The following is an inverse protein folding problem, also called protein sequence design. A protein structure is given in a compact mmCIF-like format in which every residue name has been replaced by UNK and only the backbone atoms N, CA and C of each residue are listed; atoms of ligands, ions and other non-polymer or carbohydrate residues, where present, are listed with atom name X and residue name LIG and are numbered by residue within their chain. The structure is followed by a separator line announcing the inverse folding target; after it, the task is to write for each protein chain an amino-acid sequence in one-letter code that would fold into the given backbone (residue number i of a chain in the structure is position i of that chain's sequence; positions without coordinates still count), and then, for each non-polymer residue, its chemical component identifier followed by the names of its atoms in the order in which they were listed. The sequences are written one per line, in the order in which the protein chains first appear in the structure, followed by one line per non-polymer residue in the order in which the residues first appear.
data_IF_760532214565
#
_entry.id   IF_760532214565
#
_cell.length_a   1.000
_cell.length_b   1.000
_cell.length_c   1.000
_cell.angle_alpha   90.00
_cell.angle_beta   90.00
_cell.angle_gamma   90.00
#
_symmetry.space_group_name_H-M   'P 1'
#
loop_
_entity.id
_entity.type
_entity.pdbx_description
1 polymer ?
#
# COMPACT_ATOMS: atom_id res chain seq x y z
N UNK A 1 10.53 18.51 -14.65
CA UNK A 1 10.00 19.09 -13.14
C UNK A 1 8.90 18.36 -12.26
N UNK A 2 8.95 17.08 -11.12
CA UNK A 2 7.41 16.97 -10.78
C UNK A 2 7.10 18.23 -10.06
N UNK A 3 5.70 18.07 -10.05
CA UNK A 3 4.93 18.81 -9.19
C UNK A 3 5.42 18.88 -7.71
N UNK A 4 5.64 19.87 -7.28
CA UNK A 4 6.20 19.99 -5.75
C UNK A 4 7.69 19.84 -5.20
N UNK A 5 8.62 20.21 -5.71
CA UNK A 5 9.94 20.18 -5.38
C UNK A 5 10.43 21.18 -4.52
N UNK A 6 11.39 20.83 -3.75
CA UNK A 6 12.01 21.72 -2.46
C UNK A 6 13.12 21.34 -3.22
N UNK A 7 14.29 22.20 -2.73
CA UNK A 7 15.62 21.62 -3.22
C UNK A 7 16.37 21.77 -1.92
N UNK A 8 16.98 20.71 -1.93
CA UNK A 8 17.96 20.61 -0.56
C UNK A 8 19.67 20.59 -0.60
N UNK A 9 20.26 21.18 -0.15
CA UNK A 9 21.70 21.11 -0.59
C UNK A 9 22.40 20.10 0.81
N UNK A 10 22.62 19.10 -0.18
CA UNK A 10 23.99 17.52 0.75
C UNK A 10 24.96 18.36 1.12
N UNK A 11 25.72 17.81 2.08
CA UNK A 11 26.65 17.64 2.17
C UNK A 11 28.28 17.21 1.45
N UNK A 12 27.75 16.62 0.69
CA UNK A 12 28.64 16.33 -0.90
C UNK A 12 28.39 17.59 -2.14
N UNK A 13 27.91 18.54 -1.65
CA UNK A 13 27.45 19.27 -2.42
C UNK A 13 26.31 19.39 -4.31
N UNK A 14 26.02 18.04 -4.03
CA UNK A 14 24.65 18.06 -4.52
C UNK A 14 23.71 18.95 -4.09
N UNK A 15 23.17 19.41 -4.98
CA UNK A 15 21.68 19.94 -4.82
C UNK A 15 20.45 18.46 -5.40
N UNK A 16 19.93 18.21 -4.72
CA UNK A 16 18.66 17.12 -4.76
C UNK A 16 17.76 18.01 -4.59
N UNK A 17 16.57 17.61 -5.28
CA UNK A 17 14.89 18.23 -5.00
C UNK A 17 14.87 17.37 -4.21
N UNK A 18 14.23 17.60 -2.87
CA UNK A 18 12.90 17.05 -2.08
C UNK A 18 11.70 16.51 -2.54
N UNK A 19 11.96 15.50 -3.58
CA UNK A 19 10.58 14.90 -4.13
C UNK A 19 9.73 14.15 -3.38
N UNK A 20 8.62 14.51 -3.46
CA UNK A 20 8.16 13.80 -2.23
C UNK A 20 7.81 12.10 -3.06
N UNK A 21 7.68 12.14 -4.15
CA UNK A 21 7.98 10.43 -4.50
C UNK A 21 9.06 9.52 -4.40
N UNK A 22 9.17 9.46 -3.23
CA UNK A 22 10.35 8.58 -2.68
C UNK A 22 10.15 6.96 -3.46
N UNK A 23 9.95 6.39 -3.93
CA UNK A 23 10.36 5.48 -4.51
C UNK A 23 11.37 4.74 -3.57
N UNK A 24 12.49 4.70 -3.08
CA UNK A 24 13.67 4.46 -2.50
C UNK A 24 12.79 3.88 -0.86
N UNK A 25 11.91 4.11 -0.61
CA UNK A 25 10.96 4.01 0.55
C UNK A 25 10.17 2.59 0.34
N UNK A 26 9.58 2.40 -0.58
CA UNK A 26 8.98 1.25 -1.06
C UNK A 26 9.55 0.19 -0.66
N UNK A 27 8.50 -1.11 0.53
CA UNK A 27 8.84 -2.24 0.46
C UNK A 27 8.81 -3.00 -0.98
N UNK A 28 10.12 -4.05 -0.96
CA UNK A 28 9.72 -4.47 -2.30
C UNK A 28 8.89 -6.30 -2.03
N UNK A 29 9.10 -6.14 -0.75
CA UNK A 29 7.87 -7.80 -0.73
C UNK A 29 6.59 -7.31 -1.22
N UNK A 30 5.85 -6.56 -0.84
CA UNK A 30 4.62 -5.99 -1.23
C UNK A 30 4.49 -6.02 -2.67
N UNK A 31 5.31 -5.37 -3.60
CA UNK A 31 5.59 -5.52 -4.79
C UNK A 31 6.29 -6.83 -5.65
N UNK A 32 6.85 -7.58 -4.72
CA UNK A 32 7.13 -9.02 -5.27
C UNK A 32 5.87 -9.82 -5.34
N UNK A 33 5.20 -9.65 -4.08
CA UNK A 33 4.04 -10.46 -3.96
C UNK A 33 2.72 -10.32 -4.96
N UNK A 34 2.73 -8.56 -4.76
CA UNK A 34 1.61 -8.39 -6.25
C UNK A 34 2.49 -8.89 -7.46
N UNK A 35 3.09 -8.74 -8.38
CA UNK A 35 4.24 -9.19 -9.35
C UNK A 35 3.95 -11.09 -9.50
N UNK A 36 4.09 -11.87 -8.59
CA UNK A 36 3.65 -13.15 -8.38
C UNK A 36 2.25 -13.01 -8.73
N UNK A 37 1.69 -12.76 -8.16
CA UNK A 37 0.01 -12.70 -7.86
C UNK A 37 -0.61 -12.12 -9.32
N UNK A 38 0.25 -11.14 -9.90
CA UNK A 38 -0.58 -11.37 -11.61
C UNK A 38 0.27 -12.00 -12.52
N UNK A 39 1.51 -12.81 -12.44
CA UNK A 39 2.06 -13.94 -13.59
C UNK A 39 1.16 -15.04 -13.46
N UNK A 40 0.15 -15.30 -15.08
CA UNK A 40 -0.61 -15.93 -15.36
C UNK A 40 -2.09 -15.75 -14.76
N UNK A 41 -2.35 -14.26 -14.49
CA UNK A 41 -3.68 -14.56 -13.94
C UNK A 41 -4.24 -13.05 -15.30
N UNK A 42 -5.62 -13.49 -15.37
CA UNK A 42 -6.72 -12.09 -15.46
C UNK A 42 -6.97 -11.55 -13.87
N UNK A 43 -7.00 -10.60 -14.26
CA UNK A 43 -6.91 -9.67 -13.13
C UNK A 43 -8.62 -8.94 -13.34
N UNK A 44 -9.49 -8.67 -12.22
CA UNK A 44 -10.74 -8.17 -12.84
C UNK A 44 -10.24 -6.24 -12.22
N UNK A 45 -11.26 -5.50 -13.05
CA UNK A 45 -11.55 -4.37 -11.73
C UNK A 45 -11.64 -4.20 -10.58
N UNK A 46 -11.41 -3.42 -9.37
CA UNK A 46 -11.51 -3.05 -8.32
C UNK A 46 -12.68 -2.97 -8.03
N UNK A 47 -13.00 -3.66 -6.62
CA UNK A 47 -14.65 -2.95 -5.52
C UNK A 47 -13.83 -3.03 -4.16
N UNK A 48 -14.73 -2.09 -3.44
CA UNK A 48 -14.74 -1.71 -2.33
C UNK A 48 -15.54 -2.88 -1.68
N UNK A 49 -16.18 -3.34 -2.00
CA UNK A 49 -16.89 -4.95 -1.08
C UNK A 49 -15.68 -6.07 -1.34
N UNK A 50 -15.20 -6.10 -2.17
CA UNK A 50 -13.84 -7.18 -2.65
C UNK A 50 -12.60 -6.93 -1.54
N UNK A 51 -12.37 -5.44 -1.72
CA UNK A 51 -11.59 -5.15 -0.69
C UNK A 51 -11.71 -4.89 0.61
N UNK A 52 -12.65 -4.84 1.01
CA UNK A 52 -13.21 -5.13 2.47
C UNK A 52 -13.12 -6.57 2.88
N UNK A 53 -13.67 -7.34 2.33
CA UNK A 53 -13.81 -9.06 2.05
C UNK A 53 -12.15 -9.34 2.21
N UNK A 54 -11.48 -8.96 1.41
CA UNK A 54 -9.79 -9.47 2.10
C UNK A 54 -9.48 -8.97 3.01
N UNK A 55 -9.56 -7.79 3.50
CA UNK A 55 -9.05 -7.28 4.41
C UNK A 55 -9.30 -7.79 5.94
N UNK A 56 -11.05 -8.09 5.71
CA UNK A 56 -11.47 -8.79 6.80
C UNK A 56 -10.94 -10.34 7.17
N UNK A 57 -10.57 -10.81 5.85
CA UNK A 57 -9.83 -12.78 6.08
C UNK A 57 -8.78 -12.01 6.46
N UNK A 58 -7.64 -10.95 6.16
CA UNK A 58 -6.51 -10.83 6.54
C UNK A 58 -6.89 -10.96 8.25
N UNK A 59 -7.81 -10.12 8.95
CA UNK A 59 -8.04 -9.81 10.25
C UNK A 59 -8.53 -11.09 11.09
N UNK A 60 -9.17 -12.09 10.35
CA UNK A 60 -9.54 -13.28 10.97
C UNK A 60 -8.40 -14.07 11.02
N UNK A 61 -7.42 -13.95 10.66
CA UNK A 61 -6.07 -14.89 10.80
C UNK A 61 -6.10 -15.94 9.03
N UNK A 62 -6.69 -15.22 8.45
CA UNK A 62 -6.82 -15.87 7.12
C UNK A 62 -5.30 -15.94 6.53
N UNK A 63 -4.18 -16.74 6.39
CA UNK A 63 -2.99 -16.80 5.57
C UNK A 63 -2.96 -16.95 4.29
N UNK A 64 -4.22 -17.19 3.43
CA UNK A 64 -4.32 -17.74 2.11
C UNK A 64 -5.68 -17.86 1.43
N UNK A 65 -5.53 -17.32 0.54
CA UNK A 65 -7.04 -17.91 -0.35
C UNK A 65 -6.55 -18.21 -1.50
N UNK A 66 -6.86 -19.34 -2.05
CA UNK A 66 -6.25 -20.07 -2.51
C UNK A 66 -5.07 -19.72 -3.73
N UNK A 67 -3.98 -19.91 -2.77
CA UNK A 67 -2.99 -19.72 -3.04
C UNK A 67 -1.98 -18.43 -3.15
N UNK A 68 -3.54 -17.35 -2.32
CA UNK A 68 -2.95 -16.01 -2.68
C UNK A 68 -2.90 -15.28 -1.26
N UNK A 69 -1.95 -14.39 -0.08
CA UNK A 69 -2.32 -13.91 1.13
C UNK A 69 -3.21 -13.02 0.93
N UNK A 70 -4.25 -12.58 1.33
CA UNK A 70 -5.84 -12.09 1.33
C UNK A 70 -5.26 -10.41 1.06
N UNK A 71 -3.90 -10.04 2.03
CA UNK A 71 -3.59 -8.39 1.34
C UNK A 71 -3.03 -8.47 0.21
N UNK A 72 -2.64 -9.45 -0.66
CA UNK A 72 -2.18 -9.21 -1.98
C UNK A 72 -3.39 -8.88 -3.16
N UNK A 73 -4.65 -9.81 -2.75
CA UNK A 73 -5.70 -9.60 -3.24
C UNK A 73 -6.15 -8.32 -2.76
N UNK A 74 -6.40 -7.91 -1.97
CA UNK A 74 -6.68 -6.67 -1.13
C UNK A 74 -5.98 -5.57 -2.00
N UNK A 75 -4.42 -5.52 -1.81
CA UNK A 75 -3.70 -4.33 -2.91
C UNK A 75 -3.77 -4.11 -3.94
N UNK A 76 -4.25 -5.62 -4.86
CA UNK A 76 -4.62 -5.11 -5.73
C UNK A 76 -6.18 -4.60 -6.30
N UNK A 77 -7.07 -4.83 -5.41
CA UNK A 77 -8.39 -4.41 -5.43
C UNK A 77 -8.09 -2.37 -5.24
N UNK A 78 -7.12 -2.34 -4.28
CA UNK A 78 -7.24 -1.03 -3.50
C UNK A 78 -6.17 -0.29 -4.78
N UNK A 79 -5.18 -0.93 -5.90
CA UNK A 79 -4.78 -0.37 -6.54
C UNK A 79 -5.61 -0.19 -8.27
N UNK A 80 -6.67 -1.05 -9.01
CA UNK A 80 -7.22 -0.71 -9.15
C UNK A 80 -8.51 0.43 -9.07
N UNK A 81 -9.09 0.46 -7.50
CA UNK A 81 -9.93 1.54 -7.44
C UNK A 81 -9.24 2.91 -7.48
N UNK A 82 -7.58 3.01 -7.14
CA UNK A 82 -6.95 4.09 -7.10
C UNK A 82 -6.76 4.60 -8.51
N UNK A 83 -6.91 3.36 -9.46
CA UNK A 83 -6.39 4.39 -11.08
C UNK A 83 -8.06 4.46 -11.77
N UNK A 84 -9.00 3.88 -10.99
CA UNK A 84 -10.29 4.28 -11.21
C UNK A 84 -10.75 6.04 -10.63
N UNK A 85 -10.05 6.27 -9.55
CA UNK A 85 -10.39 7.46 -8.87
C UNK A 85 -9.57 8.52 -9.64
N UNK A 86 -8.51 8.80 -10.25
CA UNK A 86 -7.69 9.15 -10.88
C UNK A 86 -7.65 8.81 -12.36
N UNK A 87 -8.66 8.36 -12.73
CA UNK A 87 -9.17 8.22 -14.29
C UNK A 87 -8.27 7.60 -15.28
N UNK A 88 -6.73 7.13 -14.72
CA UNK A 88 -5.92 6.07 -16.17
C UNK A 88 -6.41 4.85 -15.87
N UNK A 89 -6.07 4.83 -16.93
CA UNK A 89 -6.73 3.79 -18.37
C UNK A 89 -5.80 2.88 -18.46
N UNK A 90 -4.73 2.76 -17.60
CA UNK A 90 -3.36 1.99 -18.22
C UNK A 90 -3.64 0.93 -17.96
N UNK A 91 -3.25 -0.27 -18.82
CA UNK A 91 -3.45 -1.73 -18.68
C UNK A 91 -1.61 -2.05 -18.88
N UNK A 92 -1.66 -3.56 -18.61
CA UNK A 92 -0.41 -3.92 -18.58
C UNK A 92 -0.44 -4.07 -20.50
N UNK A 93 1.27 -4.18 -21.14
CA UNK A 93 1.18 -4.70 -22.19
C UNK A 93 0.55 -6.34 -22.13
N UNK A 94 0.33 -6.52 -23.69
CA UNK A 94 0.11 -8.12 -24.00
C UNK A 94 1.22 -8.85 -23.74
N UNK A 95 1.01 -10.25 -22.96
CA UNK A 95 2.19 -11.07 -22.45
C UNK A 95 3.28 -10.48 -21.27
N UNK A 96 2.87 -9.61 -20.96
CA UNK A 96 3.59 -8.61 -19.85
C UNK A 96 3.29 -9.29 -18.87
N UNK A 97 4.83 -9.62 -17.67
CA UNK A 97 4.55 -10.66 -16.60
C UNK A 97 5.49 -9.54 -15.20
N UNK A 98 5.03 -9.94 -14.29
CA UNK A 98 5.65 -9.69 -13.25
C UNK A 98 5.73 -8.20 -12.67
N UNK A 99 6.78 -7.56 -12.51
CA UNK A 99 6.57 -6.06 -11.86
C UNK A 99 5.79 -5.17 -13.55
N UNK A 100 6.10 -5.14 -15.02
CA UNK A 100 5.38 -5.13 -16.11
C UNK A 100 4.12 -4.68 -15.52
N UNK A 101 3.17 -5.39 -14.92
CA UNK A 101 1.58 -5.41 -14.56
C UNK A 101 1.14 -4.96 -13.51
N UNK A 102 1.91 -3.98 -12.50
CA UNK A 102 1.84 -3.24 -11.57
C UNK A 102 1.91 -1.88 -11.81
N UNK A 103 1.05 -1.03 -11.65
CA UNK A 103 0.62 0.33 -12.50
C UNK A 103 1.07 1.24 -11.83
N UNK A 104 2.03 1.45 -13.20
CA UNK A 104 3.19 2.60 -12.51
C UNK A 104 2.88 4.02 -11.62
N UNK A 105 0.73 4.68 -12.36
CA UNK A 105 0.57 5.56 -11.30
C UNK A 105 -0.10 5.40 -9.72
N UNK A 106 -0.27 4.31 -9.69
CA UNK A 106 -0.51 3.61 -8.46
C UNK A 106 0.50 3.68 -7.31
N UNK A 107 1.72 3.52 -7.86
CA UNK A 107 3.20 2.98 -7.35
C UNK A 107 3.63 4.61 -7.10
N UNK A 108 3.37 5.26 -8.14
CA UNK A 108 3.80 6.71 -7.90
C UNK A 108 3.19 7.99 -6.78
N UNK A 109 1.53 7.44 -7.09
CA UNK A 109 1.24 7.97 -5.93
C UNK A 109 1.86 7.55 -4.82
N UNK A 110 1.55 6.43 -4.83
CA UNK A 110 2.18 5.40 -3.19
C UNK A 110 3.58 6.13 -2.81
N UNK A 111 4.47 5.95 -4.07
CA UNK A 111 5.74 6.83 -3.49
C UNK A 111 5.83 8.10 -2.76
N UNK A 112 4.88 8.82 -3.46
CA UNK A 112 4.55 10.15 -3.09
C UNK A 112 4.08 10.49 -1.42
N UNK A 113 2.85 9.08 -1.77
CA UNK A 113 2.59 9.51 0.00
C UNK A 113 3.60 8.72 1.63
N UNK A 114 4.78 7.53 0.70
CA UNK A 114 5.71 7.53 1.86
C UNK A 114 6.70 9.09 2.14
N UNK A 115 6.69 9.69 0.65
CA UNK A 115 7.69 10.84 1.26
C UNK A 115 7.12 11.72 2.04
N UNK A 116 5.37 11.69 1.89
CA UNK A 116 4.82 12.52 2.74
C UNK A 116 4.81 12.14 4.40
N UNK A 117 4.81 11.05 4.49
CA UNK A 117 5.15 10.35 5.63
C UNK A 117 6.87 10.65 6.01
N UNK A 118 7.38 10.53 5.09
CA UNK A 118 8.80 10.63 5.48
C UNK A 118 9.31 12.35 6.08
N UNK A 119 8.44 13.00 6.03
CA UNK A 119 8.59 14.74 6.62
C UNK A 119 8.23 14.92 7.58
N UNK A 120 7.06 14.02 7.71
CA UNK A 120 5.82 13.85 9.47
C UNK A 120 7.27 13.42 10.49
N UNK A 121 7.56 11.98 9.69
CA UNK A 121 8.48 10.97 10.23
C UNK A 121 10.29 10.48 9.66
N UNK A 122 10.69 10.55 10.40
CA UNK A 122 12.13 9.85 9.81
C UNK A 122 11.81 9.21 8.32
N UNK A 123 12.68 8.65 7.38
CA UNK A 123 12.53 7.80 6.42
C UNK A 123 12.64 6.18 7.19
N UNK A 124 11.69 5.87 6.28
CA UNK A 124 12.12 3.83 7.45
C UNK A 124 11.52 3.94 8.40
N UNK A 125 10.67 5.34 8.98
CA UNK A 125 10.18 5.12 10.32
C UNK A 125 9.24 4.15 10.63
N UNK A 126 8.16 3.64 9.77
CA UNK A 126 7.25 2.73 9.50
C UNK A 126 7.65 1.46 9.70
N UNK A 127 8.59 1.18 9.11
CA UNK A 127 9.39 -0.22 8.96
C UNK A 127 10.16 -0.62 10.53
N UNK A 128 10.42 0.12 11.47
CA UNK A 128 10.50 0.02 12.52
C UNK A 128 9.45 -0.67 13.58
N UNK A 129 8.53 -0.81 12.58
CA UNK A 129 7.04 -1.71 13.16
C UNK A 129 6.36 -0.92 14.54
N UNK A 130 5.20 -1.51 14.38
CA UNK A 130 3.96 -1.40 16.01
C UNK A 130 2.91 -2.70 15.20
N UNK A 131 2.35 -2.57 16.92
CA UNK A 131 0.99 -3.32 16.78
C UNK A 131 0.25 -3.14 15.28
N UNK A 132 -0.39 -4.64 14.92
CA UNK A 132 -0.97 -4.63 13.36
C UNK A 132 -2.07 -3.67 13.56
N UNK A 133 -2.41 -4.33 14.70
CA UNK A 133 -3.93 -3.44 14.72
C UNK A 133 -3.82 -1.84 14.55
N UNK A 134 -2.90 -1.41 14.78
CA UNK A 134 -2.98 0.22 14.63
C UNK A 134 -3.06 0.43 13.27
N UNK A 135 -2.18 0.00 12.45
CA UNK A 135 -2.25 0.47 11.31
C UNK A 135 -3.88 -0.42 10.26
N UNK A 136 -4.03 -1.95 10.89
CA UNK A 136 -5.36 -1.83 10.59
C UNK A 136 -6.68 -1.05 10.90
N UNK A 137 -6.51 -0.37 12.15
CA UNK A 137 -7.64 0.24 12.52
C UNK A 137 -7.31 1.47 11.90
N UNK A 138 -5.69 2.32 11.27
CA UNK A 138 -6.05 3.27 10.73
C UNK A 138 -6.26 3.54 9.45
N UNK A 139 -5.77 2.21 8.63
CA UNK A 139 -6.74 1.40 7.24
C UNK A 139 -8.21 1.80 7.24
N UNK A 140 -8.77 0.97 8.19
CA UNK A 140 -10.07 1.30 8.24
C UNK A 140 -11.26 2.30 7.95
N UNK A 141 -10.38 3.38 9.05
CA UNK A 141 -10.60 5.30 9.04
C UNK A 141 -10.53 5.37 7.21
N UNK A 142 -9.51 4.94 6.63
CA UNK A 142 -9.39 5.53 5.50
C UNK A 142 -10.58 5.20 4.55
N UNK A 143 -10.66 3.87 4.53
CA UNK A 143 -11.39 3.42 3.79
C UNK A 143 -13.09 3.95 4.21
N UNK A 144 -13.40 3.88 5.36
CA UNK A 144 -14.86 4.23 5.48
C UNK A 144 -14.92 5.67 5.15
N UNK A 145 -13.90 6.48 5.29
CA UNK A 145 -14.18 7.91 5.19
C UNK A 145 -14.21 8.11 3.69
N UNK A 146 -13.97 7.53 2.34
CA UNK A 146 -13.39 6.94 0.94
C UNK A 146 -15.08 6.57 0.89
N UNK A 147 -15.83 5.86 1.71
CA UNK A 147 -16.81 4.98 1.20
C UNK A 147 -18.03 6.30 1.88
N UNK A 148 -17.88 7.02 2.66
CA UNK A 148 -18.35 8.11 2.64
C UNK A 148 -18.08 9.25 1.99
N UNK A 149 -17.47 9.21 0.64
CA UNK A 149 -17.40 10.33 -0.37
C UNK A 149 -16.38 10.84 -0.38
N UNK A 150 -15.49 10.97 0.96
CA UNK A 150 -14.03 11.78 1.24
C UNK A 150 -13.31 11.29 0.19
N UNK A 151 -12.83 11.77 -1.12
CA UNK A 151 -11.85 11.40 -1.67
C UNK A 151 -10.34 11.50 -1.17
N UNK A 152 -10.01 12.92 -0.43
CA UNK A 152 -8.93 12.86 -0.34
C UNK A 152 -8.26 13.45 0.98
N UNK A 153 -7.47 12.48 2.05
CA UNK A 153 -7.34 12.79 3.38
C UNK A 153 -7.13 14.30 3.20
N UNK A 154 -7.85 14.89 4.34
CA UNK A 154 -6.93 15.96 5.10
C UNK A 154 -6.06 16.28 5.49
N UNK A 155 -4.96 15.29 6.32
CA UNK A 155 -3.85 15.18 6.92
C UNK A 155 -3.08 15.02 6.02
N UNK A 156 -2.47 14.30 5.35
CA UNK A 156 -2.19 13.58 4.41
C UNK A 156 -1.86 14.37 2.81
N UNK A 157 -2.73 14.76 2.01
CA UNK A 157 -3.09 15.67 1.00
C UNK A 157 -3.31 14.29 0.03
N UNK A 158 -3.16 13.21 0.19
CA UNK A 158 -3.31 12.00 -0.33
C UNK A 158 -4.35 11.74 -0.77
N UNK A 159 -4.92 10.78 -1.68
CA UNK A 159 -5.97 9.95 -1.74
C UNK A 159 -6.15 8.77 -0.60
N UNK A 160 -7.49 8.45 -0.12
CA UNK A 160 -7.66 8.09 1.19
C UNK A 160 -7.22 6.65 0.78
N UNK A 161 -7.77 6.31 -0.88
CA UNK A 161 -7.36 4.52 -1.19
C UNK A 161 -5.63 4.82 -1.32
N UNK A 162 -5.23 5.35 -1.34
CA UNK A 162 -3.48 5.20 -1.28
C UNK A 162 -3.06 5.38 -0.22
N UNK A 163 -3.82 6.06 1.40
CA UNK A 163 -3.34 5.53 2.15
C UNK A 163 -3.74 4.02 3.01
N UNK A 164 -4.95 3.37 2.19
CA UNK A 164 -5.24 2.36 2.27
C UNK A 164 -4.48 1.18 1.98
N UNK A 165 -3.65 1.77 0.91
CA UNK A 165 -3.18 0.50 -0.42
C UNK A 165 -1.48 0.61 0.42
N UNK A 166 -1.04 1.71 1.36
CA UNK A 166 -0.19 2.30 1.98
C UNK A 166 0.29 1.56 3.33
N UNK A 167 -1.05 1.13 4.07
CA UNK A 167 -1.48 0.42 5.47
C UNK A 167 -1.40 -1.42 4.47
N UNK A 168 -2.30 -1.38 3.42
CA UNK A 168 -1.94 -2.79 3.18
C UNK A 168 -0.64 -3.41 2.78
N UNK A 169 0.51 -2.64 2.40
CA UNK A 169 1.83 -2.11 2.02
C UNK A 169 2.43 -2.61 3.28
N UNK A 170 2.60 -1.84 4.29
CA UNK A 170 2.78 -2.23 5.70
C UNK A 170 2.80 -2.91 6.44
N UNK A 171 1.32 -3.78 6.56
CA UNK A 171 0.66 -5.10 7.08
C UNK A 171 1.54 -6.15 6.41
N UNK A 172 1.52 -6.28 5.31
CA UNK A 172 2.52 -7.46 4.14
C UNK A 172 3.81 -6.92 4.33
N UNK A 173 4.68 -6.20 4.72
CA UNK A 173 6.01 -5.96 5.21
C UNK A 173 5.85 -6.28 6.88
N UNK A 174 5.13 -6.33 7.46
CA UNK A 174 5.22 -6.58 8.76
C UNK A 174 4.66 -8.40 8.94
N UNK A 175 3.97 -8.43 7.69
CA UNK A 175 3.90 -10.27 8.06
C UNK A 175 5.39 -11.09 7.93
N UNK A 176 6.60 -10.41 6.76
CA UNK A 176 7.44 -10.92 6.04
C UNK A 176 8.37 -10.80 7.01
N UNK A 177 8.72 -9.16 7.90
CA UNK A 177 9.88 -8.70 8.16
C UNK A 177 9.51 -8.58 10.28
N UNK A 178 8.26 -8.39 10.48
CA UNK A 178 7.91 -7.96 12.42
C UNK A 178 6.62 -8.65 12.72
N UNK A 179 7.06 -10.17 12.56
CA UNK A 179 5.65 -11.10 13.02
C UNK A 179 5.51 -10.96 14.70
N UNK A 180 6.30 -10.25 15.48
CA UNK A 180 6.25 -10.18 16.44
C UNK A 180 5.58 -9.25 17.49
N UNK A 181 4.69 -8.57 16.32
CA UNK A 181 3.74 -7.19 16.18
C UNK A 181 2.62 -7.77 15.79
N UNK A 182 2.14 -8.91 15.46
CA UNK A 182 1.08 -9.73 15.05
C UNK A 182 -0.02 -9.66 16.87
N UNK A 183 -0.74 -8.56 16.68
CA UNK A 183 -1.99 -8.62 18.34
C UNK A 183 -3.02 -8.92 17.26
N UNK A 184 -3.69 -9.61 16.09
CA UNK A 184 -4.81 -10.08 15.51
C UNK A 184 -5.41 -11.20 16.95
N UNK A 185 -6.57 -10.95 17.69
CA UNK A 185 -6.72 -11.92 18.23
C UNK A 185 -7.43 -13.71 18.00
N UNK A 186 -7.58 -13.52 16.74
CA UNK A 186 -7.20 -14.83 15.45
C UNK A 186 -6.24 -15.55 15.99
N UNK A 187 -5.16 -14.41 15.93
CA UNK A 187 -3.74 -15.27 15.97
C UNK A 187 -2.76 -15.45 17.49
N UNK A 188 -3.48 -14.51 18.36
CA UNK A 188 -3.15 -14.85 19.73
C UNK A 188 -3.47 -16.30 20.08
N UNK A 189 -3.14 -17.33 20.18
CA UNK A 189 -3.16 -18.55 20.88
C UNK A 189 -3.88 -18.44 22.38
N UNK A 190 -5.12 -18.72 22.33
CA UNK A 190 -5.94 -18.91 23.65
C UNK A 190 -4.96 -19.49 24.96
N UNK A 191 -4.82 -18.95 25.90
CA UNK A 191 -3.97 -19.64 26.85
C UNK A 191 -4.65 -21.26 27.21
N UNK A 192 -4.30 -22.42 26.81
CA UNK A 192 -4.71 -23.55 26.98
C UNK A 192 -5.13 -23.66 28.66
#
# INVERSE_FOLDING_TARGET
MSRGEVIHESSTGAKKAGNLERFDLLPAYPLQALAHFYDGRTVSDGTLDRLGHYLWQFWDGVDDIDGVHPLVRAAHEAIELILAEVGDTWRAPEGATGFARIAPEAIRLLAEHYGRGARKYADHNWRLAYKWGLSFAALNRHLNQHRAGEVIDGETGSLHLVAVLWHIFTLLTFTNERPEFDDRWSTIRKPT
#
